data_IF_528981453355
#
_entry.id   IF_528981453355
#
_cell.length_a   1.000
_cell.length_b   1.000
_cell.length_c   1.000
_cell.angle_alpha   90.00
_cell.angle_beta   90.00
_cell.angle_gamma   90.00
#
_symmetry.space_group_name_H-M   'P 1'
#
loop_
_entity.id
_entity.type
_entity.pdbx_description
1 polymer ?
#
# COMPACT_ATOMS: atom_id res chain seq x y z
N UNK A 1 -18.83 -5.28 12.54
CA UNK A 1 -19.06 -5.88 11.31
C UNK A 1 -19.15 -7.08 10.62
N UNK A 2 -17.43 -7.45 11.16
CA UNK A 2 -17.58 -9.25 11.23
C UNK A 2 -17.89 -9.95 12.14
N UNK A 3 -18.87 -9.76 13.32
CA UNK A 3 -19.59 -10.73 13.95
C UNK A 3 -20.42 -10.23 13.70
N UNK A 4 -21.44 -9.51 12.71
CA UNK A 4 -22.42 -9.60 12.67
C UNK A 4 -22.66 -10.62 10.91
N UNK A 5 -21.69 -10.75 10.11
CA UNK A 5 -21.67 -11.67 9.35
C UNK A 5 -21.53 -12.98 9.49
N UNK A 6 -20.64 -13.17 10.83
CA UNK A 6 -20.55 -14.43 11.61
C UNK A 6 -21.24 -14.89 11.76
N UNK A 7 -23.02 -13.89 12.96
CA UNK A 7 -23.66 -14.51 13.75
C UNK A 7 -24.87 -14.67 12.67
N UNK A 8 -25.09 -13.44 12.04
CA UNK A 8 -26.31 -13.86 10.88
C UNK A 8 -26.21 -14.39 9.37
N UNK A 9 -24.68 -14.62 9.01
CA UNK A 9 -24.35 -14.85 8.00
C UNK A 9 -24.33 -16.51 7.78
N UNK A 10 -24.02 -17.32 8.73
CA UNK A 10 -23.40 -18.25 8.54
C UNK A 10 -24.37 -19.30 10.10
N UNK A 11 -25.42 -18.99 10.35
CA UNK A 11 -26.38 -19.94 11.20
C UNK A 11 -26.36 -21.14 10.01
N UNK A 12 -26.57 -22.36 10.96
CA UNK A 12 -26.20 -23.80 10.03
C UNK A 12 -27.49 -24.08 9.11
N UNK A 13 -28.83 -23.10 9.30
CA UNK A 13 -29.75 -23.25 8.55
C UNK A 13 -29.93 -22.57 7.17
N UNK A 14 -29.46 -21.22 7.18
CA UNK A 14 -29.28 -20.38 6.18
C UNK A 14 -28.40 -19.52 5.66
N UNK A 15 -27.64 -19.73 4.88
CA UNK A 15 -25.82 -19.36 4.05
C UNK A 15 -26.83 -17.99 3.27
N UNK A 16 -27.81 -17.21 4.01
CA UNK A 16 -27.67 -16.14 2.68
C UNK A 16 -27.43 -14.72 3.12
N UNK A 17 -26.45 -14.92 2.92
CA UNK A 17 -25.51 -13.22 3.42
C UNK A 17 -25.75 -12.26 2.73
N UNK A 18 -26.54 -12.60 1.27
CA UNK A 18 -26.92 -11.90 -0.21
C UNK A 18 -28.58 -10.68 0.62
N UNK A 19 -28.88 -11.61 1.22
CA UNK A 19 -30.30 -10.32 2.17
C UNK A 19 -30.03 -9.79 3.17
N UNK A 20 -29.08 -9.71 3.23
CA UNK A 20 -28.09 -8.87 4.67
C UNK A 20 -27.73 -8.12 4.21
N UNK A 21 -27.17 -7.68 3.24
CA UNK A 21 -26.09 -6.53 2.35
C UNK A 21 -26.65 -5.37 2.33
N UNK A 22 -27.53 -5.19 2.02
CA UNK A 22 -28.67 -3.92 2.10
C UNK A 22 -28.57 -3.29 3.21
N UNK A 23 -29.02 -4.15 4.27
CA UNK A 23 -29.25 -3.58 5.89
C UNK A 23 -27.83 -3.69 6.12
N UNK A 24 -26.63 -3.98 6.02
CA UNK A 24 -25.59 -3.64 6.68
C UNK A 24 -25.11 -2.31 5.56
N UNK A 25 -24.86 -2.50 4.31
CA UNK A 25 -24.30 -0.84 3.89
C UNK A 25 -25.23 0.10 3.78
N UNK A 26 -26.71 0.03 4.00
CA UNK A 26 -27.16 0.98 4.80
C UNK A 26 -26.68 1.20 6.03
N UNK A 27 -26.55 0.62 7.30
CA UNK A 27 -26.09 1.03 8.08
C UNK A 27 -24.67 1.55 8.46
N UNK A 28 -23.36 1.11 7.33
CA UNK A 28 -22.46 1.67 7.52
C UNK A 28 -22.23 2.72 6.73
N UNK A 29 -22.71 2.90 5.60
CA UNK A 29 -22.88 4.11 5.12
C UNK A 29 -23.89 5.62 6.02
N UNK A 30 -24.19 4.95 7.00
CA UNK A 30 -25.56 6.00 7.31
C UNK A 30 -25.34 6.18 8.87
N UNK A 31 -24.15 5.50 9.70
CA UNK A 31 -23.45 5.35 10.98
C UNK A 31 -22.49 6.20 10.94
N UNK A 32 -21.94 7.35 11.81
CA UNK A 32 -21.40 7.88 12.25
C UNK A 32 -20.13 7.32 12.32
N UNK A 33 -18.85 7.15 11.63
CA UNK A 33 -17.82 6.61 11.88
C UNK A 33 -16.45 7.35 12.62
N UNK A 34 -15.87 6.87 13.56
CA UNK A 34 -14.94 7.43 14.51
C UNK A 34 -14.06 8.24 14.00
N UNK A 35 -12.98 7.60 13.10
CA UNK A 35 -12.23 7.71 12.39
C UNK A 35 -12.59 9.30 11.40
N UNK A 36 -13.48 9.26 10.60
CA UNK A 36 -13.45 10.37 10.09
C UNK A 36 -14.88 11.44 10.55
N UNK A 37 -15.15 11.16 11.92
CA UNK A 37 -16.27 11.94 12.39
C UNK A 37 -17.88 12.33 12.11
N UNK A 38 -17.77 11.86 11.01
CA UNK A 38 -19.39 11.47 10.31
C UNK A 38 -19.60 10.15 9.67
N UNK A 39 -20.94 10.59 8.92
CA UNK A 39 -21.48 9.39 7.76
C UNK A 39 -20.77 9.05 6.51
N UNK A 40 -20.15 7.86 6.31
CA UNK A 40 -19.36 7.59 4.97
C UNK A 40 -20.47 8.54 3.79
N UNK A 41 -21.76 8.08 3.90
CA UNK A 41 -22.60 8.47 2.68
C UNK A 41 -23.02 10.20 2.80
N UNK A 42 -22.22 10.80 3.36
CA UNK A 42 -22.29 12.47 3.44
C UNK A 42 -21.09 13.18 2.83
N UNK A 43 -19.87 12.20 3.14
CA UNK A 43 -18.45 12.69 2.32
C UNK A 43 -18.47 12.96 0.80
N UNK A 44 -18.18 14.16 0.82
CA UNK A 44 -18.48 14.73 -0.76
C UNK A 44 -16.98 15.56 -1.01
N UNK A 45 -17.13 16.17 -2.18
CA UNK A 45 -15.81 17.13 -2.70
C UNK A 45 -15.39 18.15 -1.86
N UNK A 46 -16.80 18.38 -1.51
CA UNK A 46 -16.37 20.00 -0.28
C UNK A 46 -16.23 19.65 0.91
N UNK A 47 -16.04 18.81 1.60
CA UNK A 47 -15.98 18.50 2.71
C UNK A 47 -14.94 17.14 2.72
N UNK A 48 -14.19 16.61 1.73
CA UNK A 48 -13.03 15.81 1.62
C UNK A 48 -11.73 15.97 1.87
N UNK A 49 -11.56 17.58 2.47
CA UNK A 49 -10.19 18.39 2.96
C UNK A 49 -10.24 18.51 4.74
N UNK A 50 -11.62 18.22 5.33
CA UNK A 50 -11.49 18.06 6.36
C UNK A 50 -11.43 16.39 7.10
N UNK A 51 -11.98 15.77 5.77
CA UNK A 51 -12.23 14.32 6.38
C UNK A 51 -10.34 14.04 6.27
N UNK A 52 -10.04 14.46 4.72
CA UNK A 52 -8.38 14.17 5.03
C UNK A 52 -7.65 14.18 6.06
N UNK A 53 -7.79 16.20 6.72
CA UNK A 53 -6.72 16.74 7.81
C UNK A 53 -7.65 15.60 8.66
N UNK A 54 -8.59 15.06 9.22
CA UNK A 54 -8.39 14.55 10.14
C UNK A 54 -7.83 13.48 10.17
N UNK A 55 -7.87 12.51 9.40
CA UNK A 55 -7.11 10.98 8.71
C UNK A 55 -5.35 11.36 8.97
N UNK A 56 -5.07 12.50 8.20
CA UNK A 56 -3.58 12.37 7.53
C UNK A 56 -2.92 14.37 8.06
N UNK A 57 -3.60 14.66 8.51
CA UNK A 57 -3.09 16.11 9.46
C UNK A 57 -2.47 16.17 10.40
N UNK A 58 -2.18 14.83 11.31
CA UNK A 58 -1.26 15.07 11.91
C UNK A 58 0.11 15.12 11.01
N UNK A 59 1.26 15.36 11.47
CA UNK A 59 2.52 15.43 11.27
C UNK A 59 3.30 14.36 11.44
N UNK A 60 3.41 13.55 10.52
CA UNK A 60 4.68 12.65 10.25
C UNK A 60 5.39 12.47 11.39
N UNK A 61 5.36 11.72 12.65
CA UNK A 61 6.28 11.93 13.88
C UNK A 61 7.48 11.78 13.68
N UNK A 62 8.09 11.14 12.68
CA UNK A 62 9.47 11.08 12.50
C UNK A 62 9.68 10.34 10.79
N UNK A 63 10.51 11.21 10.16
CA UNK A 63 10.61 10.57 8.68
C UNK A 63 11.89 9.71 9.38
N UNK A 64 11.86 8.40 8.39
CA UNK A 64 12.35 7.32 8.66
C UNK A 64 13.56 7.63 7.84
N UNK A 65 14.84 7.43 8.10
CA UNK A 65 16.45 7.47 7.57
C UNK A 65 16.21 6.16 6.18
N UNK A 66 16.35 7.21 5.30
CA UNK A 66 16.48 6.20 3.63
C UNK A 66 17.40 4.76 3.95
N UNK A 67 16.89 4.11 3.65
CA UNK A 67 18.34 2.73 3.79
C UNK A 67 19.14 3.17 2.43
N UNK A 68 18.63 3.32 0.86
CA UNK A 68 19.57 3.50 -0.25
C UNK A 68 19.46 5.50 -0.34
N UNK A 69 20.77 5.21 -1.03
CA UNK A 69 21.07 6.96 -1.35
C UNK A 69 21.06 7.00 -3.09
N UNK A 70 20.87 8.09 -3.76
CA UNK A 70 20.95 8.61 -5.09
C UNK A 70 22.37 7.81 -5.66
N UNK A 71 22.39 6.92 -6.90
CA UNK A 71 23.44 6.46 -7.25
C UNK A 71 23.69 5.80 -6.73
N UNK A 72 23.02 4.91 -5.76
CA UNK A 72 23.02 3.15 -5.17
C UNK A 72 22.54 2.22 -6.47
N UNK A 73 23.38 1.28 -6.65
CA UNK A 73 22.70 0.28 -7.68
C UNK A 73 21.71 -0.79 -7.03
N UNK A 74 20.99 -1.09 -7.04
CA UNK A 74 19.78 -1.89 -6.50
C UNK A 74 18.91 -3.10 -7.47
N UNK A 75 18.10 -3.87 -7.25
CA UNK A 75 17.97 -5.03 -7.85
C UNK A 75 16.25 -4.53 -7.15
N UNK A 76 15.30 -4.75 -7.89
CA UNK A 76 13.87 -5.29 -7.76
C UNK A 76 13.24 -6.44 -7.25
N UNK A 77 12.37 -6.36 -6.46
CA UNK A 77 12.18 -7.80 -5.95
C UNK A 77 11.04 -8.42 -7.26
N UNK A 78 11.36 -9.95 -7.29
CA UNK A 78 10.49 -10.41 -8.08
C UNK A 78 9.29 -11.12 -7.38
N UNK A 79 7.79 -10.25 -7.84
CA UNK A 79 6.80 -11.05 -7.35
C UNK A 79 6.35 -12.56 -7.34
N UNK A 80 6.21 -12.77 -6.34
CA UNK A 80 5.82 -14.96 -5.97
C UNK A 80 4.25 -14.62 -6.05
N UNK A 81 4.11 -15.71 -6.42
CA UNK A 81 2.95 -16.89 -6.47
C UNK A 81 3.21 -18.02 -5.35
N UNK A 82 1.94 -17.93 -4.48
CA UNK A 82 1.91 -18.85 -3.35
C UNK A 82 2.35 -20.26 -3.40
N UNK A 83 2.66 -20.86 -4.46
CA UNK A 83 3.35 -21.88 -4.99
C UNK A 83 4.43 -22.03 -5.81
N UNK A 84 5.49 -20.97 -5.62
CA UNK A 84 6.49 -21.00 -6.42
C UNK A 84 7.43 -21.60 -5.12
N UNK A 85 8.68 -21.99 -6.69
CA UNK A 85 9.82 -23.14 -5.89
C UNK A 85 11.01 -22.16 -5.15
N UNK A 86 11.11 -22.75 -3.60
CA UNK A 86 11.73 -21.62 -2.81
C UNK A 86 12.84 -22.05 -3.34
N UNK A 87 13.87 -22.39 -3.97
CA UNK A 87 15.05 -22.06 -4.96
C UNK A 87 15.51 -21.27 -5.85
N UNK A 88 14.20 -20.62 -6.27
CA UNK A 88 14.16 -19.46 -7.22
C UNK A 88 14.92 -18.37 -6.12
N UNK A 89 15.09 -17.25 -7.53
CA UNK A 89 15.85 -15.79 -7.02
C UNK A 89 14.61 -14.98 -6.25
N UNK A 90 15.04 -14.31 -5.06
CA UNK A 90 13.99 -12.92 -4.69
C UNK A 90 13.94 -11.93 -5.57
N UNK A 91 15.25 -11.65 -6.23
CA UNK A 91 14.89 -10.67 -6.78
C UNK A 91 15.48 -10.82 -8.24
N UNK A 92 15.17 -9.38 -9.30
CA UNK A 92 15.13 -9.44 -10.77
C UNK A 92 17.09 -9.59 -10.96
N UNK A 93 17.34 -10.31 -12.36
CA UNK A 93 18.29 -10.06 -12.93
C UNK A 93 19.02 -8.87 -13.22
N UNK A 94 17.99 -7.50 -13.55
CA UNK A 94 18.34 -6.52 -14.20
C UNK A 94 18.84 -5.17 -13.05
N UNK A 95 19.58 -4.38 -12.90
CA UNK A 95 20.12 -3.92 -12.44
C UNK A 95 19.88 -2.14 -12.29
N UNK A 96 19.31 -1.65 -11.51
CA UNK A 96 18.48 -0.54 -11.26
C UNK A 96 19.46 0.69 -10.87
N UNK A 97 19.65 1.78 -11.14
CA UNK A 97 20.24 3.30 -10.17
C UNK A 97 19.13 3.40 -9.23
N UNK A 98 19.58 3.88 -8.53
CA UNK A 98 18.53 5.33 -7.80
C UNK A 98 18.74 6.22 -8.07
N UNK A 99 17.72 7.24 -8.65
CA UNK A 99 18.10 8.16 -9.42
C UNK A 99 16.71 9.52 -8.23
N UNK A 100 16.44 8.88 -7.53
CA UNK A 100 15.76 9.99 -6.26
C UNK A 100 14.72 9.22 -5.40
N UNK A 101 15.18 10.14 -4.00
CA UNK A 101 14.51 9.56 -2.79
C UNK A 101 13.49 10.35 -1.76
N UNK A 102 12.30 9.78 -2.07
CA UNK A 102 11.32 10.49 -1.19
C UNK A 102 10.96 9.91 0.34
N UNK A 103 11.39 11.29 0.54
CA UNK A 103 11.66 10.88 2.45
C UNK A 103 10.09 10.83 2.63
N UNK A 104 9.35 10.08 3.34
CA UNK A 104 8.10 9.31 4.37
C UNK A 104 8.43 8.48 5.36
N UNK A 105 7.08 8.24 5.75
CA UNK A 105 6.64 7.14 6.04
C UNK A 105 5.74 5.83 5.84
N UNK A 106 5.97 4.97 4.70
CA UNK A 106 7.87 4.80 4.70
C UNK A 106 8.09 5.16 3.26
N UNK A 107 9.74 5.38 3.28
CA UNK A 107 10.43 6.03 2.46
C UNK A 107 10.37 5.19 1.36
N UNK A 108 9.98 5.86 0.04
CA UNK A 108 9.67 5.38 -1.56
C UNK A 108 11.06 5.99 -2.35
N UNK A 109 11.58 5.46 -3.43
CA UNK A 109 12.21 5.67 -4.36
C UNK A 109 12.15 5.69 -6.08
N UNK A 110 13.01 6.42 -7.11
CA UNK A 110 12.90 6.04 -7.81
C UNK A 110 14.41 5.46 -8.45
N UNK A 111 14.10 4.52 -9.41
CA UNK A 111 15.16 3.60 -10.25
C UNK A 111 14.62 3.88 -11.48
N UNK A 112 15.72 3.68 -12.61
CA UNK A 112 16.41 3.97 -13.53
C UNK A 112 17.26 2.95 -13.99
N UNK A 113 17.14 2.53 -15.29
CA UNK A 113 18.24 1.76 -16.19
C UNK A 113 19.62 2.55 -16.46
N UNK A 114 20.69 1.81 -15.75
CA UNK A 114 21.79 2.15 -15.99
C UNK A 114 22.09 2.56 -17.40
N UNK A 115 22.23 1.68 -18.46
CA UNK A 115 22.29 2.06 -19.42
C UNK A 115 21.60 3.12 -20.85
N UNK A 116 20.16 2.73 -19.95
CA UNK A 116 18.93 4.09 -20.46
C UNK A 116 18.50 4.83 -19.47
N UNK A 117 19.00 6.14 -19.34
CA UNK A 117 18.76 6.70 -18.45
C UNK A 117 17.56 7.50 -18.71
N UNK A 118 16.89 7.46 -20.08
CA UNK A 118 15.69 7.77 -20.43
C UNK A 118 14.32 7.17 -20.38
N UNK A 119 14.45 5.50 -20.13
CA UNK A 119 13.78 4.67 -19.71
C UNK A 119 13.76 4.50 -17.92
N UNK A 120 13.03 5.52 -17.15
CA UNK A 120 12.41 5.52 -16.24
C UNK A 120 11.68 4.60 -16.10
N UNK A 121 12.17 3.74 -14.77
CA UNK A 121 11.16 2.44 -14.77
C UNK A 121 9.51 3.05 -13.78
N UNK A 122 8.48 2.64 -14.22
CA UNK A 122 7.19 3.36 -14.32
C UNK A 122 6.82 3.31 -12.62
N UNK A 123 7.01 4.22 -12.03
CA UNK A 123 6.22 4.35 -10.20
C UNK A 123 7.46 4.42 -9.43
N UNK A 124 7.15 4.65 -8.56
CA UNK A 124 7.60 4.33 -7.13
C UNK A 124 7.99 2.91 -6.03
N UNK A 125 9.10 2.76 -5.83
CA UNK A 125 9.34 1.69 -4.99
C UNK A 125 9.53 1.41 -3.54
N UNK A 126 9.31 0.96 -2.62
CA UNK A 126 9.13 0.79 -1.23
C UNK A 126 10.27 0.41 -1.23
N UNK A 127 11.09 0.39 0.11
CA UNK A 127 12.39 0.00 0.74
C UNK A 127 12.31 -1.51 0.73
N UNK A 128 11.63 -2.55 0.91
CA UNK A 128 10.84 -3.41 0.89
C UNK A 128 11.40 -4.26 -0.48
N UNK A 129 10.73 -2.98 -1.39
CA UNK A 129 10.96 -3.92 -2.72
C UNK A 129 12.25 -3.76 -3.52
N UNK A 130 12.98 -3.34 -2.65
CA UNK A 130 14.80 -3.20 -3.76
C UNK A 130 15.61 -3.69 -2.33
N UNK A 131 16.51 -4.48 -3.18
CA UNK A 131 18.21 -4.75 -2.70
C UNK A 131 19.46 -4.43 -3.27
N UNK A 132 19.94 -3.51 -2.27
CA UNK A 132 21.31 -3.63 -2.78
C UNK A 132 22.32 -4.66 -3.60
N UNK A 133 22.54 -4.01 -4.63
CA UNK A 133 23.54 -4.80 -5.34
C UNK A 133 24.51 -4.70 -4.83
N UNK A 134 25.85 -5.86 -4.18
CA UNK A 134 26.91 -5.84 -3.94
C UNK A 134 27.69 -6.57 -4.73
N UNK A 135 27.52 -6.64 -5.92
CA UNK A 135 28.21 -7.62 -6.86
C UNK A 135 29.53 -6.83 -7.35
N UNK A 136 29.50 -5.12 -7.05
CA UNK A 136 30.24 -4.11 -7.95
C UNK A 136 31.63 -3.96 -7.10
N UNK A 137 32.20 -4.46 -5.98
CA UNK A 137 33.50 -3.93 -5.38
C UNK A 137 34.49 -4.50 -6.03
#
# INVERSE_FOLDING_TARGET
MWKYFTERGFTEKKKKWIDILPNLVNSYNYSKHRTIGMKPAVVNEENKDKVWTKLYGYPLSHFLEPKFKVGDRVRDMIYREKFDKGYTPNYSDDIYVVSEVFRGDPNMYKIIDPDDKEEEVLGRFYESELSLDLSSK
#
